data_IF_311273696196
#
_entry.id   IF_311273696196
#
_cell.length_a   1.000
_cell.length_b   1.000
_cell.length_c   1.000
_cell.angle_alpha   90.00
_cell.angle_beta   90.00
_cell.angle_gamma   90.00
#
_symmetry.space_group_name_H-M   'P 1'
#
loop_
_entity.id
_entity.type
_entity.pdbx_description
1 polymer ?
#
# COMPACT_ATOMS: atom_id res chain seq x y z
N UNK A 1 21.53 9.29 -22.22
CA UNK A 1 22.01 8.97 -21.61
C UNK A 1 21.88 9.40 -20.08
N UNK A 2 20.81 8.69 -19.31
CA UNK A 2 20.56 9.03 -17.84
C UNK A 2 20.83 9.91 -17.22
N UNK A 3 20.18 10.59 -16.66
CA UNK A 3 20.85 11.97 -15.77
C UNK A 3 21.56 10.80 -14.10
N UNK A 4 22.48 11.17 -14.22
CA UNK A 4 23.36 10.48 -13.07
C UNK A 4 23.87 11.80 -12.44
N UNK A 5 23.25 12.69 -12.22
CA UNK A 5 23.63 13.91 -11.13
C UNK A 5 23.81 13.44 -9.69
N UNK A 6 23.79 14.58 -8.87
CA UNK A 6 23.31 14.03 -7.60
C UNK A 6 22.06 13.68 -7.04
N UNK A 7 21.63 12.39 -6.30
CA UNK A 7 20.19 12.54 -5.69
C UNK A 7 19.84 13.73 -5.27
N UNK A 8 18.24 14.03 -5.82
CA UNK A 8 17.99 15.09 -5.45
C UNK A 8 16.57 14.42 -4.94
N UNK A 9 16.05 15.13 -3.34
CA UNK A 9 14.83 15.12 -3.39
C UNK A 9 13.88 15.93 -2.95
N UNK A 10 12.87 16.33 -3.46
CA UNK A 10 11.54 16.97 -4.06
C UNK A 10 10.62 16.96 -3.16
N UNK A 11 9.91 17.45 -2.32
CA UNK A 11 8.53 17.48 -1.84
C UNK A 11 7.28 17.57 -2.88
N UNK A 12 6.59 16.34 -2.86
CA UNK A 12 5.84 16.34 -3.79
C UNK A 12 3.99 16.95 -2.79
N UNK A 13 4.14 16.71 -1.25
CA UNK A 13 3.13 17.67 -0.57
C UNK A 13 3.79 18.10 0.80
N UNK A 14 2.88 19.50 1.57
CA UNK A 14 3.41 19.56 2.73
C UNK A 14 4.07 18.87 4.21
N UNK A 15 3.31 17.64 4.14
CA UNK A 15 3.34 16.50 5.29
C UNK A 15 3.87 15.15 5.14
N UNK A 16 4.25 15.00 3.92
CA UNK A 16 5.21 13.63 3.19
C UNK A 16 5.12 13.59 1.58
N UNK A 17 5.50 12.49 1.12
CA UNK A 17 5.69 12.16 -0.66
C UNK A 17 6.78 13.26 -0.77
N UNK A 18 7.49 12.40 -1.39
CA UNK A 18 8.98 13.25 -2.61
C UNK A 18 8.84 12.83 -3.76
N UNK A 19 9.13 13.27 -4.75
CA UNK A 19 9.99 12.44 -5.94
C UNK A 19 11.42 12.37 -5.36
N UNK A 20 12.32 11.67 -6.20
CA UNK A 20 13.56 11.32 -6.06
C UNK A 20 13.85 11.28 -7.75
N UNK A 21 15.06 11.93 -7.91
CA UNK A 21 15.73 12.16 -8.89
C UNK A 21 17.46 12.37 -8.94
N UNK A 22 17.94 12.28 -10.48
CA UNK A 22 19.53 11.85 -9.99
C UNK A 22 19.76 10.58 -10.21
N UNK A 23 19.13 9.88 -10.21
CA UNK A 23 19.42 8.73 -9.90
C UNK A 23 19.03 7.45 -10.90
N UNK A 24 19.34 6.46 -11.52
CA UNK A 24 18.89 5.19 -12.55
C UNK A 24 18.59 4.03 -11.44
N UNK A 25 17.19 3.85 -11.01
CA UNK A 25 16.64 2.61 -10.27
C UNK A 25 16.81 1.54 -11.08
N UNK A 26 16.82 1.38 -12.15
CA UNK A 26 17.00 0.13 -13.33
C UNK A 26 18.07 -0.54 -13.00
N UNK A 27 19.19 -0.17 -12.70
CA UNK A 27 20.64 -0.83 -11.89
C UNK A 27 20.97 -1.06 -10.87
N UNK A 28 21.63 -2.35 -10.60
CA UNK A 28 21.96 -2.74 -9.62
C UNK A 28 22.93 -1.26 -8.48
N UNK A 29 21.94 -0.80 -7.06
CA UNK A 29 22.75 -0.12 -6.54
C UNK A 29 23.91 -0.16 -5.52
N UNK A 30 24.82 0.60 -5.20
CA UNK A 30 25.75 0.08 -4.18
C UNK A 30 24.85 0.77 -3.11
N UNK A 31 25.54 0.73 -1.37
CA UNK A 31 24.83 1.08 -0.27
C UNK A 31 25.01 2.41 -0.30
N UNK A 32 25.89 3.15 -0.62
CA UNK A 32 26.18 4.74 -0.51
C UNK A 32 25.16 5.31 -1.54
N UNK A 33 24.42 4.55 -2.51
CA UNK A 33 23.79 5.25 -4.02
C UNK A 33 21.96 4.64 -2.94
N UNK A 34 21.97 3.90 -2.09
CA UNK A 34 20.65 3.36 -1.54
C UNK A 34 20.51 3.81 -0.23
N UNK A 35 21.51 5.12 0.51
CA UNK A 35 21.59 4.92 1.73
C UNK A 35 20.39 6.60 1.33
N UNK A 36 20.78 7.79 0.72
CA UNK A 36 19.62 8.63 0.75
C UNK A 36 18.33 8.35 -0.23
N UNK A 37 18.18 7.42 -0.58
CA UNK A 37 16.80 6.72 -0.30
C UNK A 37 16.50 6.38 0.30
N UNK A 38 17.10 5.00 1.15
CA UNK A 38 16.30 4.71 2.12
C UNK A 38 16.11 5.89 3.64
N UNK A 39 16.75 6.75 3.53
CA UNK A 39 16.54 8.25 4.52
C UNK A 39 15.63 9.11 3.79
N UNK A 40 15.42 9.11 2.50
CA UNK A 40 14.10 9.95 1.81
C UNK A 40 12.73 8.83 2.22
N UNK A 41 12.91 7.69 2.43
CA UNK A 41 11.79 6.62 2.54
C UNK A 41 10.86 6.81 3.90
N UNK A 42 12.22 7.06 5.20
CA UNK A 42 11.91 7.29 6.22
C UNK A 42 10.91 8.03 6.56
N UNK A 43 12.39 9.27 5.50
CA UNK A 43 11.10 10.84 5.90
C UNK A 43 9.78 11.33 5.29
N UNK A 44 9.29 10.91 4.52
CA UNK A 44 8.10 11.11 3.34
C UNK A 44 7.40 10.26 3.12
N UNK A 45 7.99 8.93 3.51
CA UNK A 45 7.11 7.85 3.40
C UNK A 45 6.13 7.43 2.10
N UNK A 46 6.24 7.83 0.97
CA UNK A 46 6.05 7.95 0.08
C UNK A 46 6.95 8.47 -1.29
N UNK A 47 7.67 7.66 -2.16
CA UNK A 47 8.78 8.11 -2.99
C UNK A 47 8.68 7.65 -4.75
N UNK A 48 8.46 8.56 -5.41
CA UNK A 48 7.98 8.50 -6.61
C UNK A 48 9.54 9.09 -7.40
N UNK A 49 9.42 7.86 -8.50
CA UNK A 49 10.77 8.35 -9.32
C UNK A 49 10.14 7.89 -10.75
N UNK A 50 10.66 8.59 -11.53
CA UNK A 50 10.19 9.26 -12.77
C UNK A 50 10.99 8.27 -13.63
N UNK A 51 10.59 7.98 -15.06
CA UNK A 51 10.88 7.57 -15.94
C UNK A 51 11.97 6.46 -15.97
N UNK A 52 11.47 5.35 -15.14
CA UNK A 52 12.37 4.19 -14.79
C UNK A 52 11.67 3.11 -15.64
N UNK A 53 11.48 2.80 -16.56
CA UNK A 53 11.01 1.47 -17.34
C UNK A 53 11.73 0.39 -16.44
N UNK A 54 11.00 -0.33 -15.61
CA UNK A 54 11.00 -1.70 -14.67
C UNK A 54 11.00 -2.88 -15.84
N UNK A 55 11.66 -3.79 -15.74
CA UNK A 55 11.06 -5.05 -15.70
C UNK A 55 11.20 -6.45 -14.53
N UNK A 56 10.56 -7.08 -14.48
CA UNK A 56 10.46 -8.04 -13.20
C UNK A 56 11.75 -8.19 -12.78
N UNK A 57 12.96 -8.34 -12.89
CA UNK A 57 14.24 -8.82 -12.66
C UNK A 57 14.40 -7.74 -11.76
N UNK A 58 14.43 -6.54 -12.42
CA UNK A 58 15.03 -4.92 -11.96
C UNK A 58 14.00 -4.51 -10.93
N UNK A 59 12.44 -4.97 -11.35
CA UNK A 59 11.84 -4.63 -10.17
C UNK A 59 12.42 -5.72 -8.50
N UNK A 60 11.98 -6.79 -9.08
CA UNK A 60 13.07 -7.30 -7.73
C UNK A 60 14.09 -7.12 -7.25
N UNK A 61 14.98 -6.73 -7.60
CA UNK A 61 16.45 -6.31 -7.15
C UNK A 61 16.58 -4.89 -6.87
N UNK A 62 15.28 -3.78 -7.25
CA UNK A 62 15.53 -3.16 -6.55
C UNK A 62 14.60 -3.30 -5.29
N UNK A 63 13.92 -3.56 -5.23
CA UNK A 63 12.36 -4.16 -4.14
C UNK A 63 13.48 -5.27 -2.73
N UNK A 64 14.23 -5.75 -3.16
CA UNK A 64 15.21 -6.34 -2.49
C UNK A 64 15.90 -5.80 -1.26
N UNK A 65 16.14 -4.07 -2.06
CA UNK A 65 17.24 -3.79 -1.06
C UNK A 65 16.44 -2.98 0.07
N UNK A 66 14.99 -2.74 -0.19
CA UNK A 66 14.28 -2.93 1.24
C UNK A 66 13.78 -4.32 2.31
N UNK A 67 14.48 -4.97 1.77
CA UNK A 67 14.02 -6.22 2.47
C UNK A 67 13.30 -7.39 2.22
N UNK A 68 13.22 -8.52 2.46
CA UNK A 68 12.69 -9.90 1.85
C UNK A 68 11.44 -9.62 1.74
N UNK A 69 11.19 -10.07 0.03
CA UNK A 69 10.29 -10.08 -0.55
C UNK A 69 8.73 -11.24 0.56
N UNK A 70 7.48 -10.94 0.35
CA UNK A 70 6.62 -11.71 0.24
C UNK A 70 6.09 -12.57 -0.94
N UNK A 71 5.76 -13.41 -0.93
CA UNK A 71 5.24 -14.20 -1.82
C UNK A 71 3.64 -14.20 -1.52
N UNK A 72 2.93 -14.20 -3.05
CA UNK A 72 1.99 -13.71 -3.49
C UNK A 72 0.88 -15.20 -2.92
N UNK A 73 0.24 -14.85 -2.02
CA UNK A 73 -0.93 -16.34 -1.84
C UNK A 73 -1.87 -16.29 -2.61
N UNK A 74 -2.78 -17.41 -2.36
CA UNK A 74 -3.65 -17.87 -3.45
C UNK A 74 -4.84 -17.38 -3.91
N UNK A 75 -5.37 -15.91 -2.63
CA UNK A 75 -6.48 -15.58 -3.18
C UNK A 75 -6.07 -14.13 -4.44
N UNK A 76 -4.61 -14.81 -4.66
CA UNK A 76 -4.61 -13.68 -6.19
C UNK A 76 -4.06 -14.25 -7.17
N UNK A 77 -4.39 -14.18 -8.58
CA UNK A 77 -4.26 -14.63 -10.24
C UNK A 77 -2.57 -15.09 -9.77
N UNK A 78 -1.45 -14.02 -9.34
CA UNK A 78 -0.86 -14.69 -9.33
C UNK A 78 0.44 -15.27 -8.09
N UNK A 79 -0.73 -15.77 -7.73
CA UNK A 79 -0.36 -16.89 -6.76
C UNK A 79 1.48 -17.72 -7.05
N UNK A 80 1.91 -17.78 -6.02
CA UNK A 80 3.42 -18.33 -5.51
C UNK A 80 5.01 -17.31 -6.42
N UNK A 81 4.17 -16.37 -6.70
CA UNK A 81 5.03 -15.02 -7.50
C UNK A 81 5.14 -13.97 -6.30
N UNK A 82 6.13 -13.06 -6.73
CA UNK A 82 6.65 -12.38 -5.47
C UNK A 82 5.84 -10.94 -6.37
N UNK A 83 5.15 -10.83 -7.06
CA UNK A 83 4.41 -10.03 -8.08
C UNK A 83 2.99 -9.93 -7.57
N UNK A 84 1.87 -9.17 -7.39
CA UNK A 84 0.51 -8.68 -7.17
C UNK A 84 0.47 -7.62 -8.91
N UNK A 85 -0.41 -8.05 -9.70
CA UNK A 85 -0.72 -7.55 -10.64
C UNK A 85 -2.39 -6.78 -10.20
N UNK A 86 -1.54 -5.58 -10.90
CA UNK A 86 -2.81 -4.65 -10.87
C UNK A 86 -3.27 -3.96 -12.22
N UNK A 87 -4.13 -5.06 -12.87
CA UNK A 87 -4.60 -5.15 -14.72
C UNK A 87 -6.03 -5.37 -14.64
N UNK A 88 -5.98 -4.96 -15.57
CA UNK A 88 -7.41 -5.72 -16.27
C UNK A 88 -7.09 -6.29 -17.22
N UNK A 89 -5.86 -6.32 -17.45
CA UNK A 89 -5.27 -7.32 -19.00
C UNK A 89 -5.19 -8.97 -18.66
N UNK A 90 -5.97 -9.82 -18.65
CA UNK A 90 -5.44 -11.56 -19.12
C UNK A 90 -3.99 -11.71 -18.79
N UNK A 91 -3.35 -12.62 -18.44
CA UNK A 91 -1.95 -12.94 -18.33
C UNK A 91 -1.52 -13.46 -18.96
N UNK A 92 -2.32 -14.38 -20.02
CA UNK A 92 -2.00 -15.36 -21.11
C UNK A 92 -2.32 -14.66 -22.03
N UNK A 93 -3.23 -14.17 -22.19
CA UNK A 93 -4.12 -13.09 -23.75
C UNK A 93 -3.44 -12.16 -23.79
N UNK A 94 -3.13 -11.17 -22.79
CA UNK A 94 -2.39 -9.78 -22.92
C UNK A 94 -4.32 -8.91 -22.85
N UNK A 95 -4.84 -9.92 -23.48
CA UNK A 95 -6.40 -9.06 -24.08
C UNK A 95 -7.01 -8.35 -22.15
N UNK A 96 -8.08 -7.19 -22.45
CA UNK A 96 -8.62 -6.97 -21.43
C UNK A 96 -10.12 -7.96 -20.65
N UNK A 97 -9.72 -7.98 -19.73
CA UNK A 97 -10.85 -8.61 -18.86
C UNK A 97 -12.02 -8.00 -18.79
N UNK A 98 -12.82 -8.88 -19.01
CA UNK A 98 -14.54 -8.24 -18.73
C UNK A 98 -14.81 -7.75 -17.95
N UNK A 99 -15.21 -6.64 -16.94
CA UNK A 99 -15.93 -5.94 -16.14
C UNK A 99 -16.45 -6.87 -14.69
N UNK A 100 -17.24 -7.40 -15.15
CA UNK A 100 -18.10 -8.49 -14.42
C UNK A 100 -17.38 -9.95 -14.03
N UNK A 101 -16.11 -10.01 -14.63
CA UNK A 101 -14.91 -10.97 -14.47
C UNK A 101 -14.58 -10.28 -12.93
N UNK A 102 -15.11 -11.90 -12.12
CA UNK A 102 -14.53 -12.16 -10.72
C UNK A 102 -13.21 -11.11 -10.05
N UNK A 103 -11.90 -11.94 -11.64
CA UNK A 103 -11.12 -10.80 -10.95
C UNK A 103 -10.51 -9.52 -10.88
N UNK A 104 -11.43 -8.73 -11.61
CA UNK A 104 -12.06 -7.78 -11.78
C UNK A 104 -12.91 -6.63 -10.76
N UNK A 105 -13.79 -7.70 -10.29
CA UNK A 105 -14.64 -7.53 -8.66
C UNK A 105 -13.86 -7.45 -7.56
N UNK A 106 -12.78 -8.49 -7.83
CA UNK A 106 -11.77 -8.80 -6.49
C UNK A 106 -11.39 -7.46 -6.47
N UNK A 107 -10.67 -7.16 -7.29
CA UNK A 107 -9.68 -5.54 -7.63
C UNK A 107 -10.66 -4.43 -6.90
N UNK A 108 -11.55 -4.12 -7.24
CA UNK A 108 -12.78 -3.28 -6.70
C UNK A 108 -12.53 -2.84 -4.86
N UNK A 109 -12.04 -3.97 -4.82
CA UNK A 109 -11.81 -3.76 -3.13
C UNK A 109 -10.50 -2.99 -2.59
N UNK A 110 -9.73 -2.51 -3.64
CA UNK A 110 -8.47 -1.16 -3.85
C UNK A 110 -9.08 -0.30 -4.09
N UNK A 111 -10.37 0.03 -4.22
CA UNK A 111 -10.82 1.22 -3.66
C UNK A 111 -11.22 1.73 -2.66
N UNK A 112 -10.82 0.82 -1.55
CA UNK A 112 -11.12 1.56 -0.13
C UNK A 112 -9.51 1.86 0.39
N UNK A 113 -9.57 2.57 1.44
CA UNK A 113 -8.45 2.91 2.13
C UNK A 113 -7.63 1.78 2.84
N UNK A 114 -6.86 1.45 2.53
CA UNK A 114 -5.91 0.74 3.04
C UNK A 114 -4.61 0.51 3.33
N UNK A 115 -3.72 -0.33 3.86
CA UNK A 115 -2.32 -0.95 4.00
C UNK A 115 -2.35 -2.25 3.37
N UNK A 116 -1.18 -2.06 2.63
CA UNK A 116 -0.80 -3.81 2.30
C UNK A 116 -0.75 -4.64 3.31
N UNK A 117 -0.75 -6.14 3.50
CA UNK A 117 -0.98 -7.18 4.15
C UNK A 117 -0.83 -6.93 5.46
N UNK A 118 -1.86 -5.80 5.87
CA UNK A 118 -1.88 -5.38 7.41
C UNK A 118 -3.17 -6.53 8.01
N UNK A 119 -3.39 -7.60 6.81
CA UNK A 119 -4.21 -8.83 7.40
C UNK A 119 -3.41 -10.34 7.60
N UNK A 120 -2.04 -10.00 7.63
CA UNK A 120 -1.13 -10.77 8.54
C UNK A 120 -0.23 -10.66 9.39
N UNK A 121 -0.18 -11.54 10.14
CA UNK A 121 0.44 -11.50 11.72
C UNK A 121 1.91 -10.39 11.74
N UNK A 122 2.43 -10.69 10.64
CA UNK A 122 3.57 -9.62 10.31
C UNK A 122 3.00 -8.85 9.50
N UNK A 123 2.99 -7.63 9.44
CA UNK A 123 2.10 -6.80 8.51
C UNK A 123 3.47 -6.45 7.47
N UNK A 124 3.41 -6.31 6.10
CA UNK A 124 4.73 -5.50 5.47
C UNK A 124 5.12 -4.07 5.80
N UNK A 125 6.32 -4.17 5.43
CA UNK A 125 7.28 -2.36 5.74
C UNK A 125 6.55 -1.28 4.78
N UNK A 126 6.39 -1.97 3.57
CA UNK A 126 6.46 -1.08 2.08
C UNK A 126 6.30 -2.15 1.17
N UNK A 127 5.21 -1.27 -0.43
CA UNK A 127 5.44 -2.02 -1.51
C UNK A 127 5.57 -1.28 -2.58
N UNK A 128 6.20 -1.52 -3.82
CA UNK A 128 6.64 -0.65 -4.52
C UNK A 128 5.48 -1.49 -5.73
N UNK A 129 5.49 0.05 -6.30
CA UNK A 129 4.44 -0.56 -7.47
C UNK A 129 4.96 0.56 -8.91
N UNK A 130 4.74 -0.24 -9.86
CA UNK A 130 5.58 0.38 -11.30
C UNK A 130 4.25 0.19 -12.63
N UNK A 131 5.06 1.37 -12.87
CA UNK A 131 3.77 2.04 -14.43
C UNK A 131 4.24 1.36 -15.79
N UNK A 132 3.19 0.07 -15.85
CA UNK A 132 3.79 -0.81 -17.47
C UNK A 132 3.09 -0.13 -18.43
N UNK A 133 1.49 0.13 -18.44
CA UNK A 133 1.03 0.51 -19.17
C UNK A 133 -0.13 1.48 -18.38
N UNK A 134 -0.59 2.62 -18.83
CA UNK A 134 -1.65 4.13 -17.75
C UNK A 134 -2.38 3.93 -18.96
N UNK A 135 -3.72 4.14 -18.59
CA UNK A 135 -5.14 4.68 -19.33
C UNK A 135 -4.50 5.88 -18.85
N UNK A 136 -5.18 7.20 -20.27
CA UNK A 136 -4.35 8.53 -20.26
C UNK A 136 -5.64 9.53 -18.91
N UNK A 137 -6.24 8.78 -18.92
CA UNK A 137 -7.25 9.30 -17.76
C UNK A 137 -7.45 8.30 -16.66
N UNK A 138 -7.41 8.95 -15.20
CA UNK A 138 -8.21 8.11 -14.26
C UNK A 138 -7.02 7.31 -13.52
N UNK A 139 -7.55 6.18 -12.74
CA UNK A 139 -6.20 4.92 -12.39
C UNK A 139 -5.50 5.62 -11.74
N UNK A 140 -5.45 6.60 -10.86
CA UNK A 140 -4.60 7.44 -10.08
C UNK A 140 -4.52 6.44 -8.82
N UNK A 141 -3.28 6.69 -8.04
CA UNK A 141 -3.24 6.46 -6.96
C UNK A 141 -2.91 7.08 -5.63
N UNK A 142 -4.08 7.13 -5.04
CA UNK A 142 -4.35 8.20 -3.38
C UNK A 142 -3.36 7.89 -2.33
N UNK A 143 -2.58 8.73 -2.01
CA UNK A 143 -2.16 7.98 -0.27
C UNK A 143 -2.34 9.00 0.59
N UNK A 144 -2.93 8.51 2.10
CA UNK A 144 -3.31 9.55 2.98
C UNK A 144 -2.22 8.97 4.32
N UNK A 145 -1.86 10.16 4.54
CA UNK A 145 -0.56 10.60 5.41
C UNK A 145 -1.14 10.49 7.22
N UNK A 146 -1.27 8.77 7.74
CA UNK A 146 -1.42 8.39 8.55
C UNK A 146 -0.54 8.86 9.83
N UNK A 147 0.37 9.49 9.92
CA UNK A 147 0.98 10.14 10.65
C UNK A 147 0.18 11.20 10.90
N UNK A 148 -0.33 12.20 10.23
CA UNK A 148 -0.75 13.57 10.42
C UNK A 148 -1.85 13.26 11.18
N UNK A 149 -2.75 12.00 10.53
CA UNK A 149 -3.72 11.59 10.84
C UNK A 149 -3.96 11.44 12.48
N UNK A 150 -2.78 11.10 13.00
CA UNK A 150 -2.66 10.76 14.33
C UNK A 150 -2.41 11.57 15.33
N UNK A 151 -1.57 12.78 14.80
CA UNK A 151 -1.03 13.99 15.03
C UNK A 151 -2.29 15.09 15.39
N UNK A 152 -2.87 15.12 14.77
CA UNK A 152 -4.25 15.72 14.48
C UNK A 152 -5.32 15.31 15.40
N UNK A 153 -5.16 13.83 16.03
CA UNK A 153 -6.18 13.11 16.97
C UNK A 153 -6.00 13.89 18.29
N UNK A 154 -7.51 14.59 19.25
CA UNK A 154 -7.22 14.65 20.31
C UNK A 154 -6.92 14.08 21.12
N UNK A 155 -5.79 14.55 21.56
CA UNK A 155 -4.94 13.78 23.15
C UNK A 155 -5.82 12.69 23.86
N UNK A 156 -6.82 13.04 24.25
CA UNK A 156 -7.90 12.17 24.74
C UNK A 156 -8.20 10.87 24.30
N UNK A 157 -8.34 11.44 22.47
CA UNK A 157 -8.62 9.98 21.67
C UNK A 157 -7.34 9.21 21.68
N UNK A 158 -6.02 10.02 21.60
CA UNK A 158 -5.07 8.94 21.26
C UNK A 158 -4.74 8.38 22.42
N UNK A 159 -4.86 8.64 24.04
CA UNK A 159 -5.01 7.70 24.60
C UNK A 159 -6.20 6.63 25.05
N UNK A 160 -7.14 6.78 24.64
CA UNK A 160 -8.35 6.00 24.57
C UNK A 160 -7.83 4.82 23.60
N UNK A 161 -7.43 5.55 22.41
CA UNK A 161 -7.26 4.16 21.50
C UNK A 161 -5.79 3.50 21.41
N UNK A 162 -4.99 4.35 22.08
CA UNK A 162 -3.19 3.53 22.38
C UNK A 162 -3.18 2.16 23.01
N UNK A 163 -4.04 2.08 24.07
CA UNK A 163 -4.75 0.34 24.37
C UNK A 163 -4.80 -0.87 23.49
N UNK A 164 -5.75 -0.38 22.31
CA UNK A 164 -6.42 -1.25 22.04
C UNK A 164 -5.72 -1.39 20.81
N UNK A 165 -6.44 -2.94 20.63
CA UNK A 165 -6.43 -3.72 19.49
C UNK A 165 -7.12 -4.15 18.48
N UNK A 166 -7.38 -3.63 17.10
CA UNK A 166 -8.09 -4.25 15.94
C UNK A 166 -8.13 -5.96 15.05
N UNK A 167 -9.17 -6.21 14.96
CA UNK A 167 -8.82 -7.64 14.18
C UNK A 167 -8.85 -6.95 12.94
N UNK A 168 -7.72 -7.40 12.26
CA UNK A 168 -7.62 -7.42 10.95
C UNK A 168 -7.94 -8.75 10.48
N UNK A 169 -8.41 -8.25 8.69
CA UNK A 169 -9.14 -10.02 7.75
C UNK A 169 -8.77 -9.61 6.36
N UNK A 170 -8.09 -9.75 5.63
CA UNK A 170 -8.63 -9.77 4.34
C UNK A 170 -9.96 -9.98 3.88
N UNK A 171 -10.82 -10.62 4.33
CA UNK A 171 -12.29 -10.99 4.40
C UNK A 171 -13.32 -9.70 4.91
N UNK A 172 -12.98 -8.52 5.41
CA UNK A 172 -13.64 -7.87 5.79
C UNK A 172 -13.61 -6.75 4.37
N UNK A 173 -12.42 -6.44 3.88
CA UNK A 173 -12.74 -5.98 2.68
C UNK A 173 -12.97 -6.00 1.66
N UNK A 174 -12.92 -7.52 1.36
CA UNK A 174 -13.53 -8.20 -0.02
C UNK A 174 -14.90 -8.27 0.50
N UNK A 175 -15.59 -8.64 1.87
CA UNK A 175 -17.06 -8.63 1.64
C UNK A 175 -17.68 -7.41 1.65
N UNK A 176 -16.26 -6.56 1.57
CA UNK A 176 -17.56 -4.74 1.27
C UNK A 176 -17.36 -4.83 -0.30
N UNK A 177 -17.02 -5.17 -1.25
CA UNK A 177 -17.15 -5.74 -2.48
C UNK A 177 -18.28 -6.75 -2.98
N UNK A 178 -18.07 -7.68 -2.53
CA UNK A 178 -19.18 -9.01 -2.50
C UNK A 178 -18.85 -10.11 -1.23
N UNK A 179 -19.74 -10.51 -0.76
CA UNK A 179 -19.82 -11.40 0.31
C UNK A 179 -19.45 -13.24 -0.33
N UNK A 180 -18.83 -13.42 -0.10
CA UNK A 180 -18.20 -15.07 -0.64
C UNK A 180 -17.30 -14.76 -1.85
N UNK A 181 -16.57 -13.78 -2.05
CA UNK A 181 -15.97 -13.92 -3.40
C UNK A 181 -14.75 -14.58 -3.17
N UNK A 182 -14.31 -14.75 -1.74
CA UNK A 182 -12.55 -15.29 -0.82
C UNK A 182 -13.33 -16.97 -0.88
N UNK A 183 -12.47 -17.77 -1.60
CA UNK A 183 -12.71 -19.40 -1.38
C UNK A 183 -12.39 -19.96 0.32
N UNK A 184 -13.05 -20.92 0.04
CA UNK A 184 -12.55 -21.27 1.23
C UNK A 184 -11.13 -21.61 1.69
N UNK A 185 -10.56 -21.83 0.97
CA UNK A 185 -8.58 -22.03 1.18
C UNK A 185 -8.20 -20.60 1.17
N UNK A 186 -8.38 -19.72 0.82
CA UNK A 186 -7.70 -18.31 0.67
C UNK A 186 -8.42 -17.91 2.10
N UNK A 187 -10.01 -18.16 2.63
CA UNK A 187 -10.02 -17.81 3.87
C UNK A 187 -9.33 -18.54 5.23
N UNK A 188 -8.79 -19.60 5.15
CA UNK A 188 -8.45 -20.54 6.04
C UNK A 188 -6.62 -20.15 5.87
N UNK A 189 -6.29 -19.85 4.96
CA UNK A 189 -4.47 -19.44 4.90
C UNK A 189 -4.48 -18.14 5.69
N UNK A 190 -5.45 -16.87 5.56
CA UNK A 190 -5.23 -16.01 6.25
C UNK A 190 -6.44 -15.75 7.29
N UNK A 191 -6.38 -16.05 8.60
CA UNK A 191 -7.21 -16.14 9.24
C UNK A 191 -6.72 -14.75 10.03
N UNK A 192 -8.13 -14.35 10.60
CA UNK A 192 -7.70 -13.22 11.28
C UNK A 192 -6.96 -12.60 12.27
N UNK A 193 -5.98 -11.68 11.93
CA UNK A 193 -5.03 -11.41 13.09
C UNK A 193 -5.30 -9.70 13.93
N UNK A 194 -4.76 -9.70 14.93
CA UNK A 194 -4.79 -8.75 15.72
C UNK A 194 -3.49 -7.72 15.98
N UNK A 195 -4.33 -6.54 15.71
CA UNK A 195 -2.98 -5.54 15.29
C UNK A 195 -3.29 -4.26 16.24
N UNK A 196 -2.40 -3.54 16.84
CA UNK A 196 -2.69 -2.22 17.33
C UNK A 196 -3.25 -1.26 16.31
N UNK A 197 -3.53 0.21 16.93
CA UNK A 197 -4.48 1.19 15.74
C UNK A 197 -3.54 2.03 15.68
N UNK A 198 -1.97 1.57 15.97
CA UNK A 198 -1.13 2.53 15.35
C UNK A 198 0.10 2.04 15.20
N UNK A 199 0.98 2.53 14.49
CA UNK A 199 2.37 1.85 14.09
C UNK A 199 3.73 2.77 14.58
N UNK A 200 4.69 2.50 15.28
CA UNK A 200 5.87 3.31 15.43
C UNK A 200 6.88 3.24 14.17
N UNK A 201 7.17 4.49 13.63
CA UNK A 201 8.57 3.77 13.28
C UNK A 201 9.56 4.16 13.31
N UNK A 202 10.62 2.50 14.04
CA UNK A 202 11.44 2.22 14.97
C UNK A 202 13.41 3.25 14.51
N UNK A 203 12.99 3.88 13.42
CA UNK A 203 14.04 4.38 12.89
C UNK A 203 13.93 6.09 13.13
N UNK A 204 12.70 6.46 13.14
CA UNK A 204 12.51 7.99 13.36
C UNK A 204 11.50 8.31 14.41
N UNK A 205 10.86 7.76 15.40
CA UNK A 205 10.55 7.47 16.18
C UNK A 205 8.60 8.17 15.82
N UNK A 206 8.44 8.67 14.57
CA UNK A 206 7.09 8.99 14.33
C UNK A 206 6.18 7.73 14.52
N UNK A 207 4.65 8.18 15.04
CA UNK A 207 3.84 7.35 15.37
C UNK A 207 2.91 7.29 14.08
N UNK A 208 2.13 6.25 13.39
CA UNK A 208 0.83 6.45 12.31
C UNK A 208 -0.34 5.61 12.90
N UNK A 209 -1.57 6.10 12.77
CA UNK A 209 -2.89 5.80 13.10
C UNK A 209 -2.86 4.69 12.18
N UNK A 210 -3.10 3.17 12.53
CA UNK A 210 -3.09 1.98 11.69
C UNK A 210 -4.80 1.35 11.60
N UNK A 211 -4.98 1.33 10.71
CA UNK A 211 -6.94 0.87 10.59
C UNK A 211 -6.61 1.03 8.82
N UNK A 212 -7.83 1.07 8.20
CA UNK A 212 -8.31 0.76 6.81
C UNK A 212 -9.28 -0.47 6.57
N UNK A 213 -9.18 -0.66 5.48
CA UNK A 213 -10.36 -1.38 5.12
C UNK A 213 -10.21 -3.12 5.68
N UNK A 214 -9.39 -3.42 5.93
CA UNK A 214 -9.00 -5.26 6.84
C UNK A 214 -9.42 -4.47 7.85
N UNK A 215 -9.45 -3.71 8.76
CA UNK A 215 -9.65 -3.80 10.30
C UNK A 215 -11.28 -3.91 10.37
N UNK A 216 -11.87 -4.98 10.98
CA UNK A 216 -13.02 -5.45 11.02
C UNK A 216 -14.03 -4.53 12.81
N UNK A 217 -13.37 -4.43 13.46
CA UNK A 217 -13.58 -4.57 14.93
C UNK A 217 -12.06 -4.70 16.12
N UNK A 218 -12.57 -3.72 17.02
CA UNK A 218 -12.06 -3.64 18.17
C UNK A 218 -12.15 -4.85 19.05
N UNK A 219 -10.87 -5.59 19.39
CA UNK A 219 -10.81 -6.91 20.21
C UNK A 219 -11.66 -6.78 21.81
N UNK A 220 -12.86 -7.66 21.87
CA UNK A 220 -13.23 -7.45 23.36
C UNK A 220 -14.00 -6.28 23.33
N UNK A 221 -14.43 -5.18 22.44
CA UNK A 221 -15.64 -4.75 22.53
C UNK A 221 -16.95 -5.46 21.93
N UNK A 222 -18.04 -4.74 22.54
CA UNK A 222 -19.11 -5.10 21.50
C UNK A 222 -19.37 -5.08 19.67
N UNK A 223 -19.03 -5.31 18.69
CA UNK A 223 -19.15 -5.27 17.49
C UNK A 223 -19.57 -4.02 17.00
N UNK A 224 -20.69 -3.81 17.08
CA UNK A 224 -21.11 -2.34 16.62
C UNK A 224 -20.37 -1.01 17.49
N UNK A 225 -20.42 -1.00 18.61
CA UNK A 225 -19.18 0.13 19.37
C UNK A 225 -17.77 0.07 18.67
N UNK A 226 -17.03 -1.40 18.39
CA UNK A 226 -16.09 -1.13 17.96
C UNK A 226 -15.60 -0.78 16.39
N UNK A 227 -17.02 -1.12 15.64
CA UNK A 227 -17.05 -0.77 13.86
C UNK A 227 -17.30 0.88 14.16
N UNK A 228 -18.19 1.32 14.78
CA UNK A 228 -18.42 3.04 15.28
C UNK A 228 -16.95 3.88 14.90
N UNK A 229 -15.59 3.08 16.30
CA UNK A 229 -14.82 3.74 16.54
C UNK A 229 -13.81 3.71 15.24
N UNK A 230 -13.66 2.74 14.23
CA UNK A 230 -12.63 2.96 13.52
C UNK A 230 -13.54 3.54 12.62
N UNK A 231 -14.49 3.99 12.04
CA UNK A 231 -15.39 4.88 11.42
C UNK A 231 -15.57 6.15 11.55
N UNK A 232 -15.40 6.48 12.63
CA UNK A 232 -14.79 7.83 13.33
C UNK A 232 -13.37 8.16 12.62
N UNK A 233 -12.62 6.89 13.47
CA UNK A 233 -11.24 7.50 12.97
C UNK A 233 -10.88 7.68 11.92
N UNK A 234 -11.74 6.67 10.72
CA UNK A 234 -11.92 7.13 9.15
C UNK A 234 -11.70 8.22 8.85
N UNK A 235 -12.91 8.85 9.13
CA UNK A 235 -13.42 9.94 8.65
C UNK A 235 -12.59 10.90 9.09
N UNK A 236 -11.60 10.71 10.31
CA UNK A 236 -10.87 11.93 10.75
C UNK A 236 -9.75 12.20 10.30
N UNK A 237 -9.42 11.03 9.43
CA UNK A 237 -8.14 10.49 8.87
C UNK A 237 -8.35 11.09 7.26
N UNK A 238 -9.35 10.90 6.57
CA UNK A 238 -9.36 11.10 5.46
C UNK A 238 -9.55 12.53 5.03
N UNK A 239 -8.96 13.28 5.16
CA UNK A 239 -8.94 15.01 5.30
C UNK A 239 -8.46 15.32 3.88
N UNK A 240 -8.69 15.92 3.24
CA UNK A 240 -8.13 16.53 1.61
C UNK A 240 -6.57 16.96 2.22
N UNK A 241 -6.21 17.29 3.51
CA UNK A 241 -4.88 17.92 3.99
C UNK A 241 -3.92 17.07 3.86
N UNK A 242 -4.76 16.02 4.30
CA UNK A 242 -3.62 14.51 4.63
C UNK A 242 -3.45 13.72 3.25
N UNK A 243 -4.12 14.20 2.06
CA UNK A 243 -4.50 13.39 1.08
C UNK A 243 -3.29 13.74 -0.32
N UNK A 244 -2.39 12.98 -0.84
CA UNK A 244 -1.84 12.68 -1.90
C UNK A 244 -2.38 11.99 -3.19
N UNK A 245 -2.41 12.59 -4.50
CA UNK A 245 -3.33 11.70 -5.32
C UNK A 245 -1.77 11.98 -6.91
N UNK A 246 -1.81 10.78 -6.97
CA UNK A 246 -0.52 10.46 -7.90
C UNK A 246 -1.54 10.28 -9.23
N UNK A 247 -0.76 11.18 -10.68
CA UNK A 247 -1.52 10.38 -11.61
C UNK A 247 -0.10 9.62 -12.54
N UNK A 248 -0.59 8.73 -12.85
CA UNK A 248 0.50 7.93 -12.67
C UNK A 248 1.04 8.12 -15.21
N UNK A 249 2.17 8.14 -15.17
CA UNK A 249 3.05 7.60 -16.43
C UNK A 249 3.65 6.40 -16.47
N UNK A 250 3.95 6.34 -17.93
CA UNK A 250 4.52 4.80 -17.90
C UNK A 250 6.47 5.02 -17.85
N UNK A 251 6.70 4.33 -17.04
CA UNK A 251 8.07 4.36 -16.54
C UNK A 251 8.19 5.01 -14.76
N UNK A 252 6.92 5.35 -14.33
CA UNK A 252 6.67 5.82 -12.99
C UNK A 252 6.95 4.72 -11.93
N UNK A 253 7.86 4.62 -10.84
CA UNK A 253 7.78 4.09 -9.70
C UNK A 253 7.66 4.80 -8.64
N UNK A 254 6.95 3.96 -7.83
CA UNK A 254 6.60 4.66 -6.56
C UNK A 254 6.62 3.87 -5.35
N UNK A 255 7.29 3.87 -4.29
CA UNK A 255 7.49 3.18 -3.09
C UNK A 255 6.56 3.31 -1.63
N UNK A 256 5.80 2.90 -1.26
CA UNK A 256 5.15 3.85 0.41
C UNK A 256 5.17 2.76 1.14
N UNK A 257 5.30 4.06 2.52
CA UNK A 257 5.64 2.91 3.86
C UNK A 257 4.06 2.31 4.10
N UNK A 258 4.15 1.16 4.11
CA UNK A 258 2.62 0.51 4.79
C UNK A 258 2.46 0.76 6.65
N UNK A 259 3.52 1.47 7.20
CA UNK A 259 3.49 1.34 8.33
C UNK A 259 2.71 3.18 8.84
N UNK A 260 3.06 4.03 7.55
CA UNK A 260 2.71 5.21 7.17
C UNK A 260 2.00 5.90 6.58
N UNK A 261 1.31 5.12 5.85
CA UNK A 261 0.33 5.73 4.85
C UNK A 261 -1.12 4.79 4.25
N UNK A 262 -1.87 4.98 4.33
CA UNK A 262 -3.49 3.86 3.73
C UNK A 262 -2.93 4.52 2.18
N UNK A 263 -3.25 3.72 1.39
CA UNK A 263 -3.44 3.97 -0.29
C UNK A 263 -4.55 3.30 -0.93
N UNK A 264 -5.08 3.94 -1.99
CA UNK A 264 -6.33 3.02 -2.90
C UNK A 264 -6.27 4.01 -4.22
N UNK A 265 -6.50 2.81 -5.03
CA UNK A 265 -7.15 2.86 -6.43
C UNK A 265 -7.99 4.25 -6.85
N UNK A 266 -7.65 5.06 -7.55
CA UNK A 266 -9.05 6.05 -8.22
C UNK A 266 -9.93 5.10 -9.68
N UNK A 267 -10.72 5.62 -9.97
CA UNK A 267 -11.87 4.76 -10.99
C UNK A 267 -10.83 5.20 -12.00
N UNK A 268 -10.85 4.28 -13.38
CA UNK A 268 -10.58 4.89 -14.69
C UNK A 268 -11.69 3.80 -15.72
N UNK A 269 -11.79 4.13 -17.18
CA UNK A 269 -12.69 3.33 -17.85
C UNK A 269 -11.87 2.10 -18.26
N UNK A 270 -12.23 1.07 -17.67
CA UNK A 270 -10.72 -0.42 -17.96
C UNK A 270 -11.74 -1.22 -18.95
N UNK A 271 -12.88 -0.49 -19.40
CA UNK A 271 -13.64 -1.05 -20.86
C UNK A 271 -12.79 -0.42 -21.84
N UNK A 272 -12.40 0.71 -22.06
CA UNK A 272 -11.89 1.66 -22.97
C UNK A 272 -10.17 1.04 -22.86
N UNK A 273 -9.90 1.25 -21.92
CA UNK A 273 -7.96 1.70 -21.11
C UNK A 273 -7.61 0.70 -20.90
N UNK A 274 -6.23 0.11 -21.24
CA UNK A 274 -5.94 -0.82 -20.95
C UNK A 274 -4.73 -0.32 -19.80
N UNK A 275 -5.07 -1.29 -18.86
CA UNK A 275 -3.81 -0.49 -17.62
C UNK A 275 -2.86 -1.83 -17.19
N UNK A 276 -1.95 -1.84 -16.88
CA UNK A 276 -0.80 -2.73 -16.43
C UNK A 276 -0.05 -2.16 -15.26
N UNK A 277 -0.38 -2.38 -14.41
CA UNK A 277 0.30 -2.44 -13.61
C UNK A 277 0.85 -3.16 -12.43
N UNK A 278 2.57 -3.30 -12.20
CA UNK A 278 3.07 -4.48 -11.26
C UNK A 278 3.52 -3.93 -10.12
N UNK A 279 3.07 -4.59 -8.61
CA UNK A 279 3.66 -4.58 -7.35
C UNK A 279 4.21 -5.78 -6.63
N UNK A 280 5.33 -5.30 -6.17
CA UNK A 280 6.40 -6.14 -4.96
C UNK A 280 5.91 -5.68 -3.69
N UNK A 281 5.65 -6.53 -2.85
CA UNK A 281 5.65 -6.40 -1.24
C UNK A 281 6.83 -6.70 -0.46
N UNK A 282 7.66 -6.14 0.37
CA UNK A 282 8.53 -5.55 1.36
C UNK A 282 8.16 -6.35 2.81
N UNK A 283 8.15 -7.62 3.14
CA UNK A 283 7.88 -7.98 4.54
C UNK A 283 7.92 -7.01 5.56
N UNK A 284 7.46 -7.27 6.64
CA UNK A 284 8.29 -6.30 7.91
C UNK A 284 9.20 -7.24 8.62
N UNK A 285 9.51 -6.79 9.98
CA UNK A 285 9.84 -7.87 10.61
C UNK A 285 9.15 -8.24 11.95
N UNK A 286 8.14 -7.36 12.86
CA UNK A 286 7.64 -7.82 13.90
C UNK A 286 6.07 -7.72 13.94
N UNK A 287 5.13 -8.62 14.42
CA UNK A 287 3.76 -8.21 14.62
C UNK A 287 3.98 -6.94 15.39
N UNK A 288 2.71 -6.17 15.02
CA UNK A 288 2.59 -4.42 15.48
C UNK A 288 1.94 -4.88 17.37
N UNK A 289 1.76 -5.89 17.62
CA UNK A 289 1.09 -6.33 19.09
C UNK A 289 2.62 -6.55 20.07
N UNK A 290 3.58 -6.77 19.46
CA UNK A 290 4.63 -7.01 19.63
C UNK A 290 5.84 -6.07 19.96
N UNK A 291 5.29 -4.82 19.61
CA UNK A 291 6.34 -3.35 19.13
C UNK A 291 5.71 -2.81 20.38
#
# INVERSE_FOLDING_TARGET
MRNTGPITVTKLHPLFGAEVSGIDITRPLSPREFGPIRAAFEEYSVLLFRDQPMDDDKQIAFSELFGPLETTGSANPAAGTKFQRQSNLDIMTGEPIPPDDMRMIYQKANYFWHSDSSFKRVPSLCSILTARVCPPEGGNTEFLCMRAAWDALPPALQATIQPLIAEHALLYSRNRVQKGILSAKAIAELPPVKQRLYRDNPINGRRALYIGAHAGHIVGWPKATGEALLYELSQRADQPEFRLSHAWREGDVIVWDNRAVLHRATYYDAVKHKRFMQRTTIGGNLPTVAQ
#
